data_IF_194695771777
#
_entry.id   IF_194695771777
#
_cell.length_a   1.000
_cell.length_b   1.000
_cell.length_c   1.000
_cell.angle_alpha   90.00
_cell.angle_beta   90.00
_cell.angle_gamma   90.00
#
_symmetry.space_group_name_H-M   'P 1'
#
loop_
_entity.id
_entity.type
_entity.pdbx_description
1 polymer ?
#
# COMPACT_ATOMS: atom_id res chain seq x y z
N UNK A 1 -17.21 -13.06 18.92
CA UNK A 1 -16.37 -13.16 18.37
C UNK A 1 -16.05 -11.23 17.87
N UNK A 2 -14.57 -11.13 18.07
CA UNK A 2 -14.38 -9.98 18.18
C UNK A 2 -13.47 -9.87 16.64
N UNK A 3 -14.61 -8.93 15.92
CA UNK A 3 -13.99 -7.93 14.35
C UNK A 3 -12.92 -6.88 15.12
N UNK A 4 -12.00 -7.20 15.61
CA UNK A 4 -11.41 -6.27 15.64
C UNK A 4 -10.62 -6.09 14.14
N UNK A 5 -11.50 -5.37 12.95
CA UNK A 5 -10.68 -4.65 12.23
C UNK A 5 -10.54 -2.95 12.57
N UNK A 6 -9.34 -2.92 12.79
CA UNK A 6 -8.92 -1.31 12.55
C UNK A 6 -8.95 -0.65 11.90
N UNK A 7 -9.59 0.93 12.01
CA UNK A 7 -10.06 1.48 11.22
C UNK A 7 -8.56 2.12 10.31
N UNK A 8 -8.65 1.60 9.44
CA UNK A 8 -7.78 1.93 7.91
C UNK A 8 -7.87 3.28 7.80
N UNK A 9 -6.99 4.31 8.46
CA UNK A 9 -6.88 5.90 7.79
C UNK A 9 -8.08 6.94 8.14
N UNK A 10 -8.08 7.17 9.20
CA UNK A 10 -8.72 8.55 9.69
C UNK A 10 -8.54 9.92 8.23
N UNK A 11 -9.68 10.10 7.81
CA UNK A 11 -9.62 11.30 6.74
C UNK A 11 -8.82 12.51 7.11
N UNK A 12 -8.15 13.29 6.24
CA UNK A 12 -7.76 14.28 5.57
C UNK A 12 -7.98 15.06 4.56
N UNK A 13 -8.42 16.65 4.22
CA UNK A 13 -9.23 16.50 3.73
C UNK A 13 -8.19 17.39 2.33
N UNK A 14 -8.35 17.80 1.42
CA UNK A 14 -7.49 18.42 0.42
C UNK A 14 -5.79 18.78 0.49
N UNK A 15 -5.15 18.37 0.45
CA UNK A 15 -4.20 18.26 -0.24
C UNK A 15 -3.41 17.05 -0.93
N UNK A 16 -2.53 17.70 -2.10
CA UNK A 16 -2.20 16.66 -2.75
C UNK A 16 -1.40 15.61 -2.56
N UNK A 17 -2.28 14.66 -2.39
CA UNK A 17 -1.56 13.26 -1.38
C UNK A 17 -1.85 12.41 -2.61
N UNK A 18 -0.70 11.08 -2.15
CA UNK A 18 -0.34 10.59 -3.19
C UNK A 18 -0.79 8.96 -2.41
N UNK A 19 -1.84 8.61 -3.26
CA UNK A 19 -2.86 6.96 -2.81
C UNK A 19 -2.19 6.25 -3.38
N UNK A 20 -1.62 5.14 -2.12
CA UNK A 20 -1.43 3.75 -1.82
C UNK A 20 -2.16 2.58 -1.73
N UNK A 21 -2.37 2.61 -3.26
CA UNK A 21 -3.87 1.16 -2.76
C UNK A 21 -2.73 -0.37 -3.02
N UNK A 22 -2.70 -0.57 -1.91
CA UNK A 22 -2.84 -2.45 -1.86
C UNK A 22 -3.58 -3.18 -2.18
N UNK A 23 -3.41 -4.18 -2.67
CA UNK A 23 -4.51 -5.31 -2.68
C UNK A 23 -4.43 -6.31 -1.47
N UNK A 24 -5.47 -6.16 -0.17
CA UNK A 24 -5.40 -6.86 0.63
C UNK A 24 -6.72 -8.30 0.16
N UNK A 25 -6.89 -8.41 -0.53
CA UNK A 25 -7.85 -9.62 -0.91
C UNK A 25 -6.94 -10.47 -0.12
N UNK A 26 -7.34 -11.67 0.37
CA UNK A 26 -7.16 -13.22 0.55
C UNK A 26 -6.38 -13.52 0.12
N UNK A 27 -6.33 -13.88 -1.15
CA UNK A 27 -4.72 -14.21 -2.23
C UNK A 27 -4.11 -13.30 -2.37
N UNK A 28 -4.37 -12.13 -2.26
CA UNK A 28 -2.99 -11.32 -2.66
C UNK A 28 -1.97 -10.93 -0.82
N UNK A 29 -2.95 -11.29 0.10
CA UNK A 29 -2.38 -11.50 1.42
C UNK A 29 -1.17 -12.41 1.95
N UNK A 30 -1.64 -13.74 1.10
CA UNK A 30 -1.51 -14.82 1.56
C UNK A 30 -0.07 -14.59 0.77
N UNK A 31 -0.07 -14.26 -0.29
CA UNK A 31 1.67 -14.45 -0.95
C UNK A 31 2.74 -13.28 -0.60
N UNK A 32 2.31 -12.48 0.19
CA UNK A 32 3.13 -11.39 1.04
C UNK A 32 2.85 -10.27 0.79
N UNK A 33 1.64 -10.00 0.73
CA UNK A 33 1.00 -8.36 0.51
C UNK A 33 1.38 -7.91 2.28
N UNK A 34 0.78 -8.55 3.12
CA UNK A 34 1.09 -8.38 4.29
C UNK A 34 2.48 -7.67 4.61
N UNK A 35 3.69 -8.26 4.66
CA UNK A 35 4.65 -8.08 4.44
C UNK A 35 5.15 -6.66 3.87
N UNK A 36 4.73 -6.57 2.85
CA UNK A 36 4.18 -5.49 1.55
C UNK A 36 3.82 -4.03 2.18
N UNK A 37 2.86 -4.77 2.97
CA UNK A 37 1.75 -3.56 3.44
C UNK A 37 3.11 -3.03 4.70
N UNK A 38 3.31 -3.51 5.63
CA UNK A 38 4.42 -3.46 6.89
C UNK A 38 5.40 -2.31 6.42
N UNK A 39 6.07 -2.98 5.49
CA UNK A 39 7.18 -2.09 4.93
C UNK A 39 7.02 -0.79 4.22
N UNK A 40 5.64 -0.67 3.77
CA UNK A 40 5.35 0.44 3.24
C UNK A 40 5.06 1.22 4.04
N UNK A 41 4.83 0.92 5.39
CA UNK A 41 4.06 1.69 6.92
C UNK A 41 5.26 2.00 7.49
N UNK A 42 6.34 1.56 7.66
CA UNK A 42 7.65 1.60 8.26
C UNK A 42 8.45 2.73 7.09
N UNK A 43 8.55 2.37 5.97
CA UNK A 43 8.52 3.72 5.33
C UNK A 43 8.27 4.76 5.81
N UNK A 44 7.12 4.79 5.19
CA UNK A 44 6.05 6.18 5.11
C UNK A 44 6.17 6.81 6.51
N UNK A 45 6.45 6.01 7.65
CA UNK A 45 6.36 6.57 9.06
C UNK A 45 7.92 7.17 9.29
N UNK A 46 9.20 6.55 9.04
CA UNK A 46 10.10 7.08 8.91
C UNK A 46 10.66 7.91 8.13
N UNK A 47 10.04 8.58 6.85
CA UNK A 47 10.44 9.37 6.08
C UNK A 47 9.08 10.63 6.61
N UNK A 48 8.50 10.35 7.27
CA UNK A 48 7.42 11.04 7.56
C UNK A 48 6.21 11.96 6.65
N UNK A 49 5.82 10.74 5.69
CA UNK A 49 5.19 11.06 4.74
C UNK A 49 3.62 10.22 4.79
N UNK A 50 3.21 9.95 5.96
CA UNK A 50 2.02 9.49 6.48
C UNK A 50 0.68 10.80 6.40
N UNK A 51 1.65 12.14 6.00
CA UNK A 51 1.06 13.45 6.22
C UNK A 51 0.93 13.82 4.87
N UNK A 52 2.01 12.61 3.75
CA UNK A 52 1.60 13.33 2.64
C UNK A 52 1.35 12.14 1.37
N UNK A 53 0.97 10.73 1.91
CA UNK A 53 0.99 9.89 1.46
C UNK A 53 -0.25 8.82 2.07
N UNK A 54 -1.60 8.94 1.07
CA UNK A 54 -2.61 7.50 1.94
C UNK A 54 -2.42 6.30 1.28
N UNK A 55 -2.14 5.29 2.30
CA UNK A 55 -2.05 3.94 2.70
C UNK A 55 -3.70 3.45 2.62
N UNK A 56 -4.04 2.54 1.60
CA UNK A 56 -5.47 2.27 1.39
C UNK A 56 -5.32 0.60 0.79
N UNK A 57 -6.10 -0.09 1.37
CA UNK A 57 -5.76 -1.34 0.91
C UNK A 57 -7.44 -1.80 0.46
N UNK A 58 -7.18 -1.95 -1.01
CA UNK A 58 -8.62 -2.55 -1.84
C UNK A 58 -8.73 -4.32 -1.83
N UNK A 59 -10.13 -4.46 -2.16
CA UNK A 59 -9.97 -6.03 -1.79
C UNK A 59 -9.67 -6.68 -3.00
N UNK A 60 -10.18 -6.46 -4.29
CA UNK A 60 -10.07 -7.19 -5.84
C UNK A 60 -9.61 -6.13 -6.85
N UNK A 61 -8.74 -5.87 -7.41
CA UNK A 61 -8.76 -5.07 -8.60
C UNK A 61 -8.33 -5.58 -10.03
N UNK A 62 -9.07 -6.87 -10.01
CA UNK A 62 -9.10 -8.36 -11.07
C UNK A 62 -7.79 -8.59 -11.48
N UNK A 63 -6.30 -8.21 -10.87
CA UNK A 63 -4.87 -8.60 -11.48
C UNK A 63 -4.26 -9.59 -10.57
N UNK A 64 -5.21 -10.13 -9.97
CA UNK A 64 -4.76 -11.23 -8.81
C UNK A 64 -3.97 -12.20 -8.96
N UNK A 65 -4.08 -12.26 -10.74
CA UNK A 65 -2.85 -13.16 -11.14
C UNK A 65 -1.47 -12.72 -11.65
N UNK A 66 -1.05 -11.47 -11.62
CA UNK A 66 0.03 -11.00 -11.41
C UNK A 66 0.70 -10.20 -10.09
N UNK A 67 -0.14 -10.63 -8.78
CA UNK A 67 -0.39 -9.90 -7.37
C UNK A 67 1.38 -10.27 -7.24
N UNK A 68 1.58 -10.11 -5.96
CA UNK A 68 1.63 -8.79 -5.38
C UNK A 68 1.48 -7.20 -6.41
N UNK A 69 0.38 -6.84 -6.39
CA UNK A 69 0.46 -5.45 -6.95
C UNK A 69 0.26 -4.65 -5.81
N UNK A 70 0.90 -3.33 -6.54
CA UNK A 70 0.90 -2.41 -5.37
C UNK A 70 0.34 -1.17 -6.11
N UNK A 71 -0.40 0.17 -6.45
CA UNK A 71 -0.81 1.37 -6.95
C UNK A 71 -0.23 2.44 -6.39
N UNK A 72 0.45 3.35 -7.19
CA UNK A 72 0.75 4.25 -6.64
C UNK A 72 0.40 5.51 -7.49
N UNK A 73 -0.81 6.80 -6.57
CA UNK A 73 -1.66 7.45 -7.15
C UNK A 73 -2.46 7.25 -8.57
N UNK A 74 -2.42 6.83 -9.89
CA UNK A 74 -2.74 5.96 -10.93
C UNK A 74 -1.72 4.92 -11.40
N UNK A 75 -0.64 4.56 -11.05
CA UNK A 75 0.22 4.44 -11.22
C UNK A 75 0.44 2.53 -11.01
N UNK A 76 0.06 1.18 -11.71
CA UNK A 76 0.29 0.11 -11.08
C UNK A 76 1.29 -0.31 -11.22
N UNK A 77 2.29 -1.15 -10.22
CA UNK A 77 3.12 -1.85 -10.02
C UNK A 77 2.86 -3.51 -9.73
N UNK A 78 3.07 -4.41 -11.11
CA UNK A 78 2.92 -5.21 -10.82
C UNK A 78 4.22 -6.00 -10.18
N UNK A 79 4.22 -7.39 -9.24
CA UNK A 79 5.14 -7.98 -9.10
C UNK A 79 5.82 -7.40 -8.31
N UNK A 80 5.56 -6.86 -7.42
CA UNK A 80 6.84 -5.98 -6.65
C UNK A 80 7.08 -7.03 -5.18
N UNK A 81 8.28 -6.61 -5.14
CA UNK A 81 9.01 -7.44 -3.75
C UNK A 81 9.46 -6.46 -2.72
N UNK A 82 9.66 -6.93 -1.93
CA UNK A 82 9.63 -6.65 -0.77
C UNK A 82 11.59 -5.84 -0.48
N UNK A 83 12.22 -6.38 -1.06
CA UNK A 83 13.38 -5.30 -1.75
C UNK A 83 13.40 -4.15 -2.37
N UNK A 84 12.81 -4.43 -3.78
CA UNK A 84 12.52 -3.50 -4.40
C UNK A 84 12.02 -2.36 -3.87
N UNK A 85 10.97 -2.58 -3.17
CA UNK A 85 9.94 -1.80 -2.37
C UNK A 85 10.41 -0.36 -1.87
N UNK A 86 11.06 -0.46 -1.16
CA UNK A 86 11.45 1.05 -0.73
C UNK A 86 12.21 1.42 -1.92
N UNK A 87 13.44 1.32 -2.80
CA UNK A 87 13.96 2.19 -3.95
C UNK A 87 12.36 2.38 -4.75
N UNK A 88 11.23 1.47 -4.65
CA UNK A 88 10.38 2.29 -5.65
C UNK A 88 9.51 3.35 -4.74
N UNK A 89 9.47 3.38 -4.11
CA UNK A 89 8.63 4.02 -2.79
C UNK A 89 9.46 5.73 -2.69
N UNK A 90 10.80 5.02 -2.91
CA UNK A 90 11.73 6.54 -2.95
C UNK A 90 11.65 7.30 -4.58
N UNK A 91 11.46 6.51 -5.40
CA UNK A 91 11.77 6.89 -6.82
C UNK A 91 10.55 7.45 -6.66
N UNK A 92 9.15 7.03 -6.51
CA UNK A 92 7.99 7.52 -7.10
C UNK A 92 7.15 9.01 -5.82
N UNK A 93 7.41 8.59 -4.54
CA UNK A 93 7.43 9.80 -3.69
C UNK A 93 8.51 10.87 -3.59
N UNK A 94 9.86 10.63 -3.59
CA UNK A 94 10.66 12.03 -3.36
C UNK A 94 10.94 12.35 -4.69
#
# INVERSE_FOLDING_TARGET
>A
MAESGEPVGSATEKGERVVLTLCMGSSCFARGNQKNLEVIRQFLKDHRMEDRVSLVGSRCEGACTQGPNLRIGDRLFPRINQEDLPALLERELL
#
